data_IF_707289567404
#
_entry.id   IF_707289567404
#
_cell.length_a   1.000
_cell.length_b   1.000
_cell.length_c   1.000
_cell.angle_alpha   90.00
_cell.angle_beta   90.00
_cell.angle_gamma   90.00
#
_symmetry.space_group_name_H-M   'P 1'
#
loop_
_entity.id
_entity.type
_entity.pdbx_description
1 polymer ?
#
# COMPACT_ATOMS: atom_id res chain seq x y z
N UNK A 1 7.53 -29.48 -26.74
CA UNK A 1 6.69 -27.92 -25.83
C UNK A 1 7.50 -26.83 -26.10
N UNK A 2 7.25 -25.82 -26.97
CA UNK A 2 8.28 -24.19 -27.34
C UNK A 2 8.33 -23.87 -26.03
N UNK A 3 9.67 -23.55 -26.30
CA UNK A 3 10.62 -22.72 -25.18
C UNK A 3 9.59 -21.23 -24.25
N UNK A 4 8.90 -20.79 -25.28
CA UNK A 4 8.31 -19.74 -25.17
C UNK A 4 8.05 -20.13 -24.14
N UNK A 5 6.73 -20.88 -24.38
CA UNK A 5 5.85 -21.76 -23.00
C UNK A 5 6.68 -22.05 -21.73
N UNK A 6 7.44 -22.72 -21.86
CA UNK A 6 8.49 -22.95 -20.73
C UNK A 6 8.84 -21.55 -19.85
N UNK A 7 9.60 -21.28 -20.38
CA UNK A 7 9.64 -19.23 -19.98
C UNK A 7 8.50 -18.58 -19.41
N UNK A 8 7.64 -18.81 -20.07
CA UNK A 8 6.71 -18.18 -19.47
C UNK A 8 5.59 -18.75 -18.11
N UNK A 9 5.93 -20.55 -17.97
CA UNK A 9 5.20 -21.10 -17.22
C UNK A 9 6.21 -20.64 -15.78
N UNK A 10 7.58 -20.46 -16.04
CA UNK A 10 8.40 -19.99 -15.24
C UNK A 10 8.57 -18.78 -14.44
N UNK A 11 8.35 -18.12 -15.85
CA UNK A 11 8.08 -16.21 -15.04
C UNK A 11 6.60 -16.23 -14.07
N UNK A 12 5.45 -16.82 -14.68
CA UNK A 12 4.42 -16.75 -13.63
C UNK A 12 4.36 -17.45 -13.05
N UNK A 13 4.86 -18.88 -12.09
CA UNK A 13 5.80 -18.95 -11.27
C UNK A 13 6.10 -17.71 -10.28
N UNK A 14 7.06 -17.20 -10.86
CA UNK A 14 7.95 -15.99 -9.61
C UNK A 14 6.90 -14.91 -9.76
N UNK A 15 6.38 -14.53 -10.48
CA UNK A 15 5.53 -12.93 -10.60
C UNK A 15 3.93 -13.22 -9.74
N UNK A 16 3.53 -14.26 -9.17
CA UNK A 16 2.42 -14.39 -8.09
C UNK A 16 2.48 -13.59 -6.95
N UNK A 17 1.79 -13.81 -6.39
CA UNK A 17 1.43 -13.12 -4.78
C UNK A 17 2.32 -14.15 -3.96
N UNK A 18 2.77 -15.25 -4.49
CA UNK A 18 3.49 -16.05 -3.18
C UNK A 18 5.07 -15.93 -3.03
N UNK A 19 5.38 -14.72 -4.15
CA UNK A 19 6.88 -14.54 -4.39
C UNK A 19 6.94 -12.80 -3.73
N UNK A 20 5.81 -12.46 -3.24
CA UNK A 20 5.92 -10.91 -2.86
C UNK A 20 5.46 -10.99 -1.73
N UNK A 21 6.44 -10.08 -0.83
CA UNK A 21 6.66 -10.08 0.61
C UNK A 21 5.42 -8.22 0.91
N UNK A 22 4.30 -8.89 1.58
CA UNK A 22 3.85 -7.85 1.75
C UNK A 22 3.77 -6.98 3.16
N UNK A 23 3.99 -6.01 3.44
CA UNK A 23 4.12 -5.28 4.72
C UNK A 23 3.60 -4.50 4.83
N UNK A 24 2.96 -4.06 6.16
CA UNK A 24 2.37 -2.86 6.72
C UNK A 24 3.14 -1.41 6.85
N UNK A 25 3.16 -0.58 6.12
CA UNK A 25 4.53 0.25 6.27
C UNK A 25 4.72 1.40 8.03
N UNK A 26 3.44 0.92 8.86
CA UNK A 26 3.41 1.33 9.95
C UNK A 26 4.38 0.82 10.88
N UNK A 27 4.86 -0.40 11.07
CA UNK A 27 5.96 -1.21 11.70
C UNK A 27 6.97 -0.33 10.91
N UNK A 28 7.06 -0.05 9.60
CA UNK A 28 8.52 0.52 8.99
C UNK A 28 9.03 1.84 9.78
N UNK A 29 7.32 2.21 9.48
CA UNK A 29 7.67 3.80 9.68
C UNK A 29 8.31 3.85 11.69
N UNK A 30 7.31 3.39 12.57
CA UNK A 30 8.01 2.95 13.70
C UNK A 30 9.20 2.29 14.36
N UNK A 31 9.82 2.43 13.30
CA UNK A 31 11.33 1.46 14.19
C UNK A 31 12.22 2.19 13.27
N UNK A 32 11.89 3.20 12.09
CA UNK A 32 12.75 3.88 11.01
C UNK A 32 13.56 2.93 10.31
N UNK A 33 13.44 1.73 10.12
CA UNK A 33 14.32 0.96 9.05
C UNK A 33 13.71 -0.36 8.73
N UNK A 34 13.54 -0.56 7.41
CA UNK A 34 12.89 -1.27 6.30
C UNK A 34 12.99 -2.67 7.18
N UNK A 35 14.10 -3.26 7.27
CA UNK A 35 14.14 -4.83 7.79
C UNK A 35 13.60 -4.93 8.94
N UNK A 36 13.79 -4.13 10.03
CA UNK A 36 13.30 -4.12 10.86
C UNK A 36 12.06 -4.09 11.16
N UNK A 37 11.14 -3.45 10.45
CA UNK A 37 10.10 -2.73 10.06
C UNK A 37 9.28 -4.26 9.84
N UNK A 38 9.92 -5.06 8.46
CA UNK A 38 9.52 -6.13 8.07
C UNK A 38 9.39 -7.61 9.25
N UNK A 39 10.28 -6.84 9.82
CA UNK A 39 11.11 -8.47 10.97
C UNK A 39 9.94 -8.29 12.24
N UNK A 40 9.41 -6.89 12.64
CA UNK A 40 8.86 -6.74 13.22
C UNK A 40 7.35 -7.15 12.88
N UNK A 41 7.01 -7.20 11.64
CA UNK A 41 6.10 -7.73 11.62
C UNK A 41 5.66 -9.09 11.66
N UNK A 42 6.34 -9.48 11.40
CA UNK A 42 6.44 -11.40 11.36
C UNK A 42 6.68 -11.25 12.97
N UNK A 43 7.18 -10.73 13.74
CA UNK A 43 7.52 -11.14 14.91
C UNK A 43 5.88 -11.02 15.69
N UNK A 44 4.96 -9.82 15.17
CA UNK A 44 3.56 -9.87 15.24
C UNK A 44 2.76 -11.16 15.25
N UNK A 45 2.56 -11.56 13.96
CA UNK A 45 2.25 -12.53 13.24
C UNK A 45 2.39 -13.92 14.01
N UNK A 46 4.13 -14.53 14.64
CA UNK A 46 4.30 -15.67 15.26
C UNK A 46 3.67 -15.26 16.65
N UNK A 47 3.88 -14.39 17.46
CA UNK A 47 3.22 -13.82 18.55
C UNK A 47 1.97 -14.29 19.11
N UNK A 48 1.48 -14.33 17.81
CA UNK A 48 -0.43 -14.51 17.89
C UNK A 48 -0.34 -16.41 17.63
N UNK A 49 0.07 -17.29 16.94
CA UNK A 49 0.29 -18.60 16.21
C UNK A 49 1.44 -19.47 17.45
N UNK A 50 1.94 -18.78 18.15
CA UNK A 50 2.25 -19.15 19.07
C UNK A 50 1.24 -20.24 20.25
N UNK A 51 1.38 -21.77 20.56
CA UNK A 51 0.92 -22.27 21.28
C UNK A 51 1.66 -22.19 22.55
N UNK A 52 2.30 -22.37 22.98
CA UNK A 52 3.67 -22.50 23.78
C UNK A 52 3.05 -21.53 25.19
N UNK A 53 2.94 -22.35 26.03
CA UNK A 53 2.54 -21.46 27.22
C UNK A 53 3.37 -20.00 27.51
N UNK A 54 4.77 -20.50 27.71
CA UNK A 54 5.58 -19.58 27.83
C UNK A 54 5.41 -17.84 27.39
N UNK A 55 5.00 -17.94 25.62
CA UNK A 55 4.77 -17.63 25.01
C UNK A 55 6.09 -17.15 23.79
N UNK A 56 6.94 -17.92 23.99
CA UNK A 56 7.95 -18.42 23.11
C UNK A 56 8.40 -19.14 21.67
N UNK A 57 8.65 -18.76 20.47
CA UNK A 57 8.86 -19.54 19.48
C UNK A 57 10.11 -19.31 19.36
N UNK A 58 10.72 -20.00 18.46
CA UNK A 58 11.92 -20.70 17.79
C UNK A 58 11.72 -20.46 16.53
N UNK A 59 13.33 -19.84 15.82
CA UNK A 59 13.78 -19.58 14.46
C UNK A 59 14.81 -19.73 13.86
N UNK A 60 15.39 -20.19 12.96
CA UNK A 60 17.07 -20.38 12.54
C UNK A 60 16.96 -19.40 11.70
N UNK A 61 17.73 -18.87 11.52
CA UNK A 61 18.15 -17.39 10.78
C UNK A 61 18.26 -17.71 9.11
N UNK A 62 18.18 -19.15 8.68
CA UNK A 62 17.76 -19.35 7.37
C UNK A 62 16.14 -19.58 7.24
N UNK A 63 15.67 -19.93 7.73
CA UNK A 63 14.01 -19.79 8.14
C UNK A 63 13.54 -18.28 7.51
N UNK A 64 14.18 -17.38 8.43
CA UNK A 64 13.47 -16.51 8.34
C UNK A 64 14.52 -15.92 6.97
N UNK A 65 15.20 -15.59 6.76
CA UNK A 65 15.80 -15.77 4.90
C UNK A 65 14.71 -16.10 3.80
N UNK A 66 14.09 -17.13 4.32
CA UNK A 66 13.46 -17.84 3.10
C UNK A 66 12.01 -17.33 3.42
N UNK A 67 11.92 -16.99 4.75
CA UNK A 67 10.12 -16.09 4.75
C UNK A 67 10.57 -14.70 4.42
N UNK A 68 11.05 -14.08 5.02
CA UNK A 68 11.52 -12.08 4.71
C UNK A 68 12.57 -11.96 3.67
N UNK A 69 12.95 -12.69 3.64
CA UNK A 69 14.41 -12.59 2.63
C UNK A 69 15.49 -11.50 3.17
N UNK A 70 15.38 -11.22 4.67
CA UNK A 70 16.51 -10.54 5.22
C UNK A 70 17.98 -11.04 5.61
N UNK A 71 18.73 -11.03 5.95
CA UNK A 71 19.97 -11.42 5.77
C UNK A 71 20.37 -11.67 7.58
N UNK A 72 21.14 -13.01 7.76
CA UNK A 72 21.48 -12.55 9.49
C UNK A 72 22.23 -11.68 9.91
N UNK A 73 22.38 -11.01 9.27
CA UNK A 73 23.01 -9.63 9.76
C UNK A 73 21.97 -8.55 10.23
N UNK A 74 20.73 -8.39 9.28
CA UNK A 74 19.48 -7.72 9.48
C UNK A 74 18.54 -8.37 10.37
N UNK A 75 18.65 -9.72 10.41
CA UNK A 75 18.18 -10.44 11.91
C UNK A 75 18.69 -9.87 13.20
N UNK A 76 19.58 -10.17 13.24
CA UNK A 76 20.64 -9.55 14.29
C UNK A 76 20.60 -8.16 14.45
N UNK A 77 20.82 -7.20 13.80
CA UNK A 77 20.54 -5.98 13.98
C UNK A 77 18.93 -5.22 14.28
N UNK A 78 18.01 -6.14 13.59
CA UNK A 78 16.78 -6.03 13.94
C UNK A 78 16.57 -6.55 15.57
N UNK A 79 17.00 -7.53 15.82
CA UNK A 79 16.68 -7.90 17.08
C UNK A 79 17.76 -7.16 18.27
N UNK A 80 18.59 -6.40 17.61
CA UNK A 80 19.18 -5.94 18.86
C UNK A 80 18.55 -4.24 19.23
N UNK A 81 18.11 -3.56 18.04
CA UNK A 81 16.89 -2.54 17.84
C UNK A 81 15.78 -2.78 18.61
N UNK A 82 14.84 -3.94 18.62
CA UNK A 82 14.18 -4.14 18.86
C UNK A 82 14.23 -4.47 20.86
N UNK A 83 15.41 -5.08 21.14
CA UNK A 83 15.69 -5.35 22.21
C UNK A 83 15.93 -3.80 23.01
N UNK A 84 16.66 -3.11 22.62
CA UNK A 84 16.73 -1.48 23.06
C UNK A 84 15.64 -1.10 23.04
N UNK A 85 14.31 -1.25 22.90
CA UNK A 85 13.25 -0.85 23.09
C UNK A 85 12.29 -1.81 24.17
N UNK A 86 13.22 -2.77 24.26
CA UNK A 86 12.52 -3.28 25.61
C UNK A 86 11.09 -3.94 24.72
N UNK A 87 11.11 -4.55 23.06
CA UNK A 87 9.97 -4.89 22.60
C UNK A 87 10.09 -6.46 22.42
N UNK A 88 11.49 -6.98 22.44
CA UNK A 88 11.61 -8.20 22.20
C UNK A 88 12.43 -8.88 23.19
N UNK A 89 12.37 -9.91 23.63
CA UNK A 89 13.03 -10.81 24.32
C UNK A 89 13.96 -12.13 23.36
N UNK A 90 14.79 -11.82 23.80
CA UNK A 90 15.63 -13.16 23.21
C UNK A 90 16.39 -14.00 23.85
N UNK A 91 16.55 -15.84 23.53
CA UNK A 91 17.94 -16.58 24.21
C UNK A 91 18.13 -17.67 23.64
N UNK A 92 18.81 -18.16 23.63
CA UNK A 92 19.71 -19.52 22.58
C UNK A 92 19.31 -20.36 23.52
N UNK A 93 18.45 -21.78 22.76
CA UNK A 93 18.17 -22.82 23.21
C UNK A 93 18.45 -23.65 22.44
N UNK A 94 18.83 -25.42 22.61
CA UNK A 94 18.16 -26.27 22.03
C UNK A 94 16.70 -26.51 20.98
N UNK A 95 16.76 -25.91 20.19
CA UNK A 95 15.54 -26.98 19.32
C UNK A 95 15.77 -27.89 18.21
N UNK A 96 15.63 -29.37 18.41
CA UNK A 96 15.52 -30.14 17.93
C UNK A 96 17.51 -30.93 18.18
N UNK A 97 18.05 -30.38 19.13
CA UNK A 97 19.48 -30.55 19.29
C UNK A 97 20.75 -29.56 18.92
N UNK A 98 19.74 -28.77 17.94
CA UNK A 98 20.30 -27.22 16.99
C UNK A 98 20.47 -26.04 17.95
N UNK A 99 21.35 -25.34 18.73
CA UNK A 99 21.16 -24.06 19.31
C UNK A 99 20.35 -23.33 18.27
N UNK A 100 19.40 -22.95 18.50
CA UNK A 100 18.01 -22.03 18.28
C UNK A 100 18.04 -20.55 18.66
N UNK A 101 17.99 -19.73 18.50
CA UNK A 101 17.14 -18.44 18.88
C UNK A 101 16.02 -18.55 19.42
N UNK A 102 15.37 -18.30 20.50
CA UNK A 102 13.95 -18.04 20.88
C UNK A 102 13.13 -16.86 20.71
N UNK A 103 12.28 -16.14 20.98
CA UNK A 103 12.13 -15.01 20.37
C UNK A 103 10.53 -15.00 21.12
N UNK A 104 10.79 -14.20 21.62
CA UNK A 104 8.91 -13.43 22.63
C UNK A 104 8.53 -12.15 22.65
N UNK A 105 8.27 -11.75 21.80
CA UNK A 105 7.53 -10.20 21.78
C UNK A 105 6.57 -9.76 23.07
N UNK A 106 7.14 -8.90 23.81
CA UNK A 106 6.59 -7.92 24.94
C UNK A 106 5.36 -7.38 24.43
N UNK A 107 4.06 -8.56 24.04
CA UNK A 107 2.79 -7.88 23.67
C UNK A 107 2.58 -6.23 24.32
N UNK A 108 2.37 -5.71 25.44
CA UNK A 108 2.10 -4.36 26.47
C UNK A 108 2.95 -3.75 25.61
N UNK A 109 4.68 -3.81 25.74
CA UNK A 109 5.49 -2.72 25.68
C UNK A 109 5.34 -2.24 23.98
N UNK A 110 4.94 -3.59 23.04
CA UNK A 110 4.52 -3.08 21.84
C UNK A 110 3.35 -2.17 21.74
N UNK A 111 2.22 -2.76 22.49
CA UNK A 111 1.29 -1.84 22.82
C UNK A 111 0.87 -0.66 22.78
N UNK A 112 2.15 -0.20 24.41
CA UNK A 112 2.36 1.32 24.42
C UNK A 112 2.90 2.38 23.27
N UNK A 113 4.19 1.47 22.63
CA UNK A 113 4.97 2.00 21.72
C UNK A 113 4.17 2.24 20.73
N UNK A 114 3.50 1.38 19.89
CA UNK A 114 2.69 1.19 19.23
C UNK A 114 1.08 2.72 18.75
N UNK A 115 0.62 2.09 19.88
CA UNK A 115 -0.45 3.54 20.54
C UNK A 115 -0.18 4.85 20.39
N UNK A 116 1.20 5.26 21.76
CA UNK A 116 2.55 6.62 21.60
C UNK A 116 2.33 6.64 20.35
N UNK A 117 3.00 6.18 19.29
CA UNK A 117 3.24 6.60 17.68
C UNK A 117 2.33 6.89 16.87
N UNK A 118 1.54 5.90 16.91
CA UNK A 118 0.05 6.58 16.37
C UNK A 118 -0.60 7.80 16.52
N UNK A 119 -0.92 8.00 18.40
CA UNK A 119 -1.39 9.02 18.76
C UNK A 119 -0.28 10.55 18.33
N UNK A 120 0.86 10.46 18.12
CA UNK A 120 1.97 11.31 17.79
C UNK A 120 2.08 12.00 16.30
N UNK A 121 1.38 10.83 15.74
CA UNK A 121 0.97 10.73 14.38
C UNK A 121 -0.32 11.89 13.85
N UNK A 122 -1.28 11.51 14.94
CA UNK A 122 -2.05 12.34 14.79
C UNK A 122 -2.25 13.74 15.62
N UNK A 123 -1.44 13.71 16.31
CA UNK A 123 -1.33 15.66 16.70
C UNK A 123 -0.32 16.16 16.11
N UNK A 124 0.46 15.59 15.25
CA UNK A 124 1.15 15.83 14.07
C UNK A 124 0.42 16.62 12.86
N UNK A 125 -0.63 15.76 12.46
CA UNK A 125 -1.91 16.05 11.62
C UNK A 125 -2.69 16.98 12.59
N UNK A 126 -2.73 17.31 13.16
CA UNK A 126 -4.12 17.96 14.42
C UNK A 126 -3.10 19.37 15.00
N UNK A 127 -1.86 19.52 14.77
CA UNK A 127 -1.24 20.97 14.81
C UNK A 127 -2.01 22.00 13.81
N UNK A 128 -2.28 21.25 12.87
CA UNK A 128 -2.87 22.23 11.55
C UNK A 128 -4.37 22.88 11.81
N UNK A 129 -5.36 22.51 12.80
CA UNK A 129 -6.41 22.87 12.91
C UNK A 129 -6.67 23.02 14.65
N UNK A 130 -6.99 24.14 15.27
CA UNK A 130 -7.48 24.49 16.70
C UNK A 130 -8.88 23.79 16.59
N UNK A 131 -9.47 23.14 17.51
CA UNK A 131 -10.81 22.93 17.81
C UNK A 131 -10.89 21.43 17.95
N UNK A 132 -11.18 21.49 19.67
CA UNK A 132 -11.30 20.18 21.06
C UNK A 132 -12.84 19.39 20.44
N UNK A 133 -12.28 18.32 20.59
CA UNK A 133 -12.92 17.22 21.79
C UNK A 133 -12.52 15.95 21.27
N UNK A 134 -12.24 15.44 23.21
CA UNK A 134 -11.94 14.25 23.56
C UNK A 134 -12.61 12.88 23.19
N UNK A 135 -11.81 12.17 23.09
CA UNK A 135 -12.44 10.56 23.33
C UNK A 135 -10.94 10.05 23.60
N UNK A 136 -10.95 9.95 24.53
CA UNK A 136 -9.76 8.64 25.26
C UNK A 136 -10.48 7.12 24.94
N UNK A 137 -9.88 7.04 23.88
CA UNK A 137 -10.02 5.33 23.88
C UNK A 137 -9.41 4.45 24.75
N UNK A 138 -10.09 4.28 26.42
CA UNK A 138 -9.75 3.62 27.06
C UNK A 138 -10.56 2.02 26.42
N UNK A 139 -9.40 1.17 25.99
CA UNK A 139 -9.31 -0.40 26.03
C UNK A 139 -9.20 -0.87 27.51
N UNK A 140 -10.45 -1.16 27.73
CA UNK A 140 -11.04 -2.08 28.62
C UNK A 140 -12.49 -2.35 28.48
N UNK A 141 -12.62 -4.15 28.43
CA UNK A 141 -13.90 -4.34 28.74
C UNK A 141 -14.58 -4.61 27.51
N UNK A 142 -14.26 -5.76 26.84
CA UNK A 142 -15.35 -6.16 25.85
C UNK A 142 -15.20 -7.47 26.65
N UNK A 143 -16.77 -7.36 27.25
CA UNK A 143 -17.86 -8.72 28.03
C UNK A 143 -18.83 -8.48 28.16
N UNK A 144 -19.96 -9.00 27.68
CA UNK A 144 -21.20 -9.21 28.34
C UNK A 144 -22.14 -7.81 27.51
N UNK A 145 -22.96 -8.83 27.09
CA UNK A 145 -24.33 -8.16 26.84
C UNK A 145 -25.43 -7.32 27.60
N UNK A 146 -26.28 -6.79 26.89
CA UNK A 146 -28.05 -6.69 27.57
C UNK A 146 -28.13 -5.15 27.58
N UNK A 147 -29.13 -4.85 26.10
CA UNK A 147 -30.45 -4.13 26.36
C UNK A 147 -30.34 -2.96 27.30
N UNK A 148 -30.65 -1.73 27.20
CA UNK A 148 -31.46 -0.60 27.90
C UNK A 148 -31.97 0.33 26.72
N UNK A 149 -33.33 0.12 26.47
CA UNK A 149 -33.58 1.54 25.87
C UNK A 149 -33.67 2.81 26.88
N UNK A 150 -33.47 3.80 26.25
CA UNK A 150 -33.79 5.32 26.64
C UNK A 150 -33.85 5.97 25.01
N UNK A 151 -35.44 6.29 24.76
CA UNK A 151 -35.63 6.99 24.40
C UNK A 151 -35.22 8.48 24.77
N UNK A 152 -35.33 9.51 24.15
CA UNK A 152 -35.74 11.17 24.21
C UNK A 152 -34.51 11.72 22.67
N UNK A 153 -35.56 12.29 21.93
CA UNK A 153 -34.98 13.52 21.15
C UNK A 153 -34.21 14.05 21.14
N UNK A 154 -33.35 14.23 20.74
CA UNK A 154 -32.87 15.64 19.72
C UNK A 154 -31.55 15.03 18.67
N UNK A 155 -32.55 15.38 17.32
CA UNK A 155 -31.31 15.04 15.97
C UNK A 155 -30.69 14.10 15.45
N UNK A 156 -31.34 13.95 13.88
CA UNK A 156 -30.93 13.11 13.33
C UNK A 156 -29.90 13.10 12.84
N UNK A 157 -28.49 12.33 13.35
CA UNK A 157 -27.37 12.32 12.81
C UNK A 157 -27.48 11.12 12.16
N UNK A 158 -26.72 11.52 10.64
CA UNK A 158 -26.96 10.46 9.64
C UNK A 158 -25.61 9.44 9.67
N UNK A 159 -26.07 8.41 10.49
CA UNK A 159 -25.44 7.16 10.93
C UNK A 159 -25.79 5.71 9.58
N UNK A 160 -26.61 6.30 8.93
CA UNK A 160 -27.66 5.39 8.35
C UNK A 160 -27.80 5.58 6.79
N UNK A 161 -26.89 6.53 5.93
CA UNK A 161 -27.70 6.18 4.98
C UNK A 161 -26.60 5.59 3.80
N UNK A 162 -27.90 4.48 3.38
CA UNK A 162 -27.13 3.31 2.56
C UNK A 162 -26.22 3.67 1.82
N UNK A 163 -26.53 4.41 0.84
CA UNK A 163 -25.40 5.14 -0.02
C UNK A 163 -24.38 5.18 0.24
N UNK A 164 -23.92 5.88 0.99
CA UNK A 164 -22.67 6.50 1.68
C UNK A 164 -22.12 5.03 1.90
N UNK A 165 -22.71 3.92 3.13
CA UNK A 165 -21.91 3.02 3.49
C UNK A 165 -21.95 2.13 2.31
N UNK A 166 -22.40 2.08 1.21
CA UNK A 166 -22.30 1.11 -0.13
C UNK A 166 -21.22 2.21 -0.69
N UNK A 167 -20.69 2.94 -0.91
CA UNK A 167 -19.77 3.49 -1.78
C UNK A 167 -18.03 3.90 -0.30
N UNK A 168 -18.58 4.14 0.61
CA UNK A 168 -17.30 3.38 1.51
C UNK A 168 -17.22 2.46 1.76
N UNK A 169 -18.04 1.10 1.80
CA UNK A 169 -17.47 -0.19 1.70
C UNK A 169 -16.59 -0.57 0.46
N UNK A 170 -17.03 0.00 -0.78
CA UNK A 170 -16.62 -0.13 -2.32
C UNK A 170 -15.09 0.03 -2.13
N UNK A 171 -14.83 1.40 -1.67
CA UNK A 171 -13.50 2.08 -1.80
C UNK A 171 -12.65 1.40 -0.52
N UNK A 172 -13.12 0.70 0.45
CA UNK A 172 -12.44 -0.09 1.32
C UNK A 172 -11.80 -1.44 0.30
N UNK A 173 -13.11 -1.96 0.29
CA UNK A 173 -13.02 -3.31 -1.07
C UNK A 173 -11.99 -2.94 -2.17
N UNK A 174 -11.36 -1.92 -2.91
CA UNK A 174 -10.47 -1.62 -4.01
C UNK A 174 -9.24 -1.10 -3.24
N UNK A 175 -9.28 -1.37 -1.72
CA UNK A 175 -7.66 -0.64 -1.25
C UNK A 175 -7.80 1.11 -1.10
N UNK A 176 -8.52 1.27 -1.32
CA UNK A 176 -8.47 2.78 -1.27
C UNK A 176 -8.58 3.54 -0.07
N UNK A 177 -7.38 4.18 0.85
CA UNK A 177 -7.62 4.64 1.80
C UNK A 177 -8.23 5.86 1.64
N UNK A 178 -9.14 5.75 2.88
CA UNK A 178 -9.97 7.67 2.96
C UNK A 178 -8.81 8.14 4.34
N UNK A 179 -8.95 9.91 3.80
CA UNK A 179 -8.67 10.15 5.27
C UNK A 179 -9.68 10.66 5.93
N UNK A 180 -10.22 11.03 7.23
CA UNK A 180 -11.09 11.83 7.51
C UNK A 180 -11.91 12.71 6.72
N UNK A 181 -11.56 13.82 6.33
CA UNK A 181 -11.47 14.81 5.13
C UNK A 181 -12.17 14.12 4.14
N UNK A 182 -11.67 13.08 3.53
CA UNK A 182 -12.50 12.31 2.09
C UNK A 182 -13.34 11.42 2.81
N UNK A 183 -14.00 11.36 4.27
CA UNK A 183 -15.06 11.06 4.17
C UNK A 183 -16.34 12.37 4.49
N UNK A 184 -16.05 12.71 5.04
CA UNK A 184 -16.75 14.12 4.97
C UNK A 184 -16.81 14.57 3.65
N UNK A 185 -16.61 14.87 2.50
CA UNK A 185 -16.24 14.90 1.10
C UNK A 185 -17.04 13.42 0.42
N UNK A 186 -16.67 12.41 0.85
CA UNK A 186 -17.64 11.36 0.18
C UNK A 186 -18.73 11.12 0.71
N UNK A 187 -19.44 11.59 1.97
CA UNK A 187 -20.61 12.21 2.02
C UNK A 187 -21.45 13.13 1.66
N UNK A 188 -20.83 14.25 1.14
CA UNK A 188 -21.08 15.28 0.28
C UNK A 188 -21.44 14.80 -1.10
N UNK A 189 -20.93 14.23 -1.77
CA UNK A 189 -20.70 13.66 -3.08
C UNK A 189 -21.75 12.90 -3.20
N UNK A 190 -22.05 11.66 -1.68
CA UNK A 190 -23.28 10.74 -2.14
C UNK A 190 -24.53 11.55 -1.84
N UNK A 191 -24.92 12.57 -0.64
CA UNK A 191 -25.66 13.41 -1.18
C UNK A 191 -26.24 14.01 -2.30
N UNK A 192 -25.32 14.51 -2.81
CA UNK A 192 -25.51 14.74 -4.20
C UNK A 192 -25.07 14.58 -5.60
N UNK A 193 -24.50 13.71 -5.40
CA UNK A 193 -24.58 12.77 -6.71
C UNK A 193 -25.10 11.12 -6.83
N UNK A 194 -25.05 10.54 -5.77
CA UNK A 194 -25.83 9.18 -5.49
C UNK A 194 -24.62 8.69 -5.58
N UNK A 195 -24.63 7.34 -4.43
CA UNK A 195 -23.45 6.09 -4.71
C UNK A 195 -23.10 5.69 -5.77
N UNK A 196 -23.64 5.49 -6.73
CA UNK A 196 -23.51 5.46 -8.65
C UNK A 196 -22.56 5.77 -9.28
N UNK A 197 -22.88 7.13 -9.24
CA UNK A 197 -21.65 7.88 -9.42
C UNK A 197 -20.10 7.90 -8.92
N UNK A 198 -20.42 7.75 -7.39
CA UNK A 198 -19.19 7.25 -6.66
C UNK A 198 -18.82 6.39 -7.28
N UNK A 199 -19.21 5.20 -7.32
CA UNK A 199 -18.39 3.96 -7.74
C UNK A 199 -17.94 4.04 -9.33
N UNK A 200 -18.42 4.89 -10.21
CA UNK A 200 -18.07 5.08 -11.49
C UNK A 200 -17.07 5.46 -11.62
N UNK A 201 -16.79 6.91 -10.56
CA UNK A 201 -15.65 7.37 -10.41
C UNK A 201 -14.66 6.70 -9.63
N UNK A 202 -14.45 5.61 -9.27
CA UNK A 202 -13.88 4.48 -8.65
C UNK A 202 -13.06 3.82 -9.50
N UNK A 203 -13.99 3.47 -10.44
CA UNK A 203 -13.78 2.25 -11.54
C UNK A 203 -12.70 2.96 -12.53
N UNK A 204 -13.13 4.36 -12.68
CA UNK A 204 -12.13 5.01 -14.02
C UNK A 204 -10.97 5.49 -13.13
N UNK A 205 -10.76 5.39 -11.60
CA UNK A 205 -9.36 5.93 -10.94
C UNK A 205 -8.82 4.24 -11.77
N UNK A 206 -9.21 3.28 -10.97
CA UNK A 206 -8.92 1.91 -11.24
C UNK A 206 -8.03 1.60 -12.87
N UNK A 207 -8.96 2.17 -13.99
CA UNK A 207 -8.81 1.83 -14.88
C UNK A 207 -7.18 3.01 -15.74
N UNK A 208 -7.87 3.97 -14.93
CA UNK A 208 -6.67 5.00 -15.25
C UNK A 208 -5.00 4.73 -14.59
N UNK A 209 -4.93 3.25 -13.44
CA UNK A 209 -4.26 3.11 -12.58
C UNK A 209 -4.08 4.13 -11.21
N UNK A 210 -4.78 5.14 -10.80
CA UNK A 210 -4.78 6.11 -10.41
C UNK A 210 -5.76 6.01 -9.23
N UNK A 211 -5.65 4.60 -8.32
CA UNK A 211 -6.36 4.52 -7.18
C UNK A 211 -6.17 5.23 -5.78
N UNK A 212 -6.72 6.63 -5.88
CA UNK A 212 -6.01 7.72 -5.19
C UNK A 212 -7.56 8.41 -4.72
N UNK A 213 -7.87 8.53 -3.74
CA UNK A 213 -9.37 9.44 -3.19
C UNK A 213 -8.96 11.14 -4.00
N UNK A 214 -7.32 11.41 -4.15
CA UNK A 214 -7.86 12.83 -4.56
C UNK A 214 -8.08 12.97 -6.26
N UNK A 215 -7.53 11.77 -6.87
CA UNK A 215 -8.09 11.56 -8.57
C UNK A 215 -9.19 11.26 -8.66
N UNK A 216 -10.16 10.22 -7.91
CA UNK A 216 -11.91 10.32 -7.59
C UNK A 216 -12.23 11.81 -6.89
N UNK A 217 -11.95 12.25 -6.15
CA UNK A 217 -12.68 13.67 -6.01
C UNK A 217 -12.88 14.66 -7.21
N UNK A 218 -11.55 14.47 -7.65
CA UNK A 218 -11.21 15.31 -9.05
C UNK A 218 -12.21 15.03 -10.10
N UNK A 219 -12.66 13.68 -10.60
CA UNK A 219 -13.64 13.46 -11.27
C UNK A 219 -15.09 13.73 -10.70
N UNK A 220 -15.00 13.42 -9.56
CA UNK A 220 -16.34 14.05 -9.07
C UNK A 220 -16.65 15.24 -9.09
N UNK A 221 -15.82 16.01 -8.74
CA UNK A 221 -15.68 17.66 -8.58
C UNK A 221 -15.74 18.17 -10.17
N UNK A 222 -15.36 17.24 -11.02
CA UNK A 222 -15.48 17.36 -12.31
C UNK A 222 -16.97 17.63 -12.89
N UNK A 223 -17.46 16.72 -12.15
CA UNK A 223 -18.86 16.07 -12.82
C UNK A 223 -19.88 17.04 -12.31
N UNK A 224 -19.80 17.03 -11.01
CA UNK A 224 -20.50 18.68 -10.35
C UNK A 224 -20.42 19.38 -10.58
N UNK A 225 -19.29 20.32 -11.15
CA UNK A 225 -19.19 21.55 -12.17
C UNK A 225 -19.65 21.34 -13.27
N UNK A 226 -19.95 20.48 -14.36
CA UNK A 226 -20.49 20.21 -14.96
C UNK A 226 -22.17 20.20 -15.08
N UNK A 227 -22.56 19.76 -13.92
CA UNK A 227 -23.80 19.49 -13.42
C UNK A 227 -24.44 18.37 -13.85
N UNK A 228 -23.39 17.29 -13.77
CA UNK A 228 -23.69 15.47 -14.64
C UNK A 228 -24.20 15.32 -13.21
N UNK A 229 -25.10 14.61 -13.82
CA UNK A 229 -26.12 14.37 -11.81
C UNK A 229 -26.56 12.65 -12.70
N UNK A 230 -26.18 11.53 -13.53
CA UNK A 230 -26.90 10.76 -14.36
C UNK A 230 -25.21 10.15 -15.15
N UNK A 231 -25.60 8.39 -15.16
CA UNK A 231 -25.08 7.66 -15.95
C UNK A 231 -24.63 8.37 -17.65
N UNK A 232 -25.81 8.76 -18.28
CA UNK A 232 -26.17 9.21 -19.25
C UNK A 232 -25.38 10.52 -19.61
N UNK A 233 -25.18 11.15 -18.44
CA UNK A 233 -24.42 12.85 -19.08
C UNK A 233 -23.29 12.37 -18.43
N UNK A 234 -22.83 11.43 -17.70
CA UNK A 234 -21.48 11.07 -17.91
C UNK A 234 -20.80 10.41 -19.45
N UNK A 235 -21.40 9.82 -19.76
CA UNK A 235 -21.17 9.35 -21.54
C UNK A 235 -21.48 10.46 -22.14
N UNK A 236 -22.09 11.46 -22.08
CA UNK A 236 -22.06 12.54 -23.19
C UNK A 236 -20.75 13.14 -22.79
N UNK A 237 -20.41 13.12 -21.60
CA UNK A 237 -19.41 14.39 -21.31
C UNK A 237 -17.99 13.62 -22.28
N UNK A 238 -17.81 12.61 -21.88
CA UNK A 238 -16.78 11.56 -22.46
C UNK A 238 -16.71 11.58 -23.85
N UNK A 239 -17.83 11.54 -24.58
CA UNK A 239 -17.69 11.45 -26.03
C UNK A 239 -17.62 12.50 -26.43
N UNK A 240 -17.92 13.71 -25.99
CA UNK A 240 -17.06 15.23 -26.31
C UNK A 240 -16.03 15.62 -25.87
N UNK A 241 -15.26 14.80 -24.78
CA UNK A 241 -14.04 15.06 -24.54
C UNK A 241 -13.50 14.25 -25.77
N UNK A 242 -13.43 12.83 -25.98
CA UNK A 242 -12.61 12.08 -27.15
C UNK A 242 -12.83 13.04 -28.50
N UNK A 243 -13.83 13.81 -28.75
CA UNK A 243 -13.77 14.34 -30.19
C UNK A 243 -12.91 15.93 -29.64
N UNK A 244 -12.82 16.32 -28.72
CA UNK A 244 -11.82 17.42 -28.54
C UNK A 244 -10.21 17.13 -28.55
N UNK A 245 -9.88 15.69 -27.94
CA UNK A 245 -8.69 15.17 -27.86
C UNK A 245 -8.09 14.93 -29.26
N UNK A 246 -8.57 14.66 -30.32
CA UNK A 246 -8.40 14.30 -31.40
C UNK A 246 -7.71 15.69 -31.92
N UNK A 247 -7.60 17.08 -32.05
CA UNK A 247 -7.75 17.76 -32.65
C UNK A 247 -7.05 19.24 -31.55
N UNK A 248 -5.16 18.72 -31.81
CA UNK A 248 -3.82 19.98 -31.54
C UNK A 248 -3.63 19.14 -30.30
N UNK A 249 -2.35 19.40 -30.30
CA UNK A 249 -1.58 20.14 -28.84
C UNK A 249 -0.38 18.82 -28.79
N UNK A 250 0.16 17.72 -29.00
CA UNK A 250 1.07 17.27 -29.02
C UNK A 250 2.18 17.13 -30.09
N UNK A 251 2.07 18.03 -30.86
CA UNK A 251 2.99 18.48 -32.10
C UNK A 251 3.68 19.36 -31.70
N UNK A 252 3.45 20.56 -30.63
CA UNK A 252 4.16 21.62 -31.02
C UNK A 252 5.99 21.90 -29.52
N UNK A 253 5.52 20.94 -28.76
CA UNK A 253 6.66 20.77 -27.42
C UNK A 253 7.33 20.17 -27.50
N UNK A 254 7.56 19.04 -28.89
CA UNK A 254 8.72 18.56 -28.62
C UNK A 254 9.98 18.90 -29.25
N UNK A 255 10.06 20.31 -29.83
CA UNK A 255 11.36 21.20 -30.87
C UNK A 255 11.89 21.80 -30.10
N UNK A 256 11.63 22.13 -28.44
CA UNK A 256 12.54 23.20 -27.71
C UNK A 256 13.79 22.79 -26.64
N UNK A 257 13.99 20.97 -26.80
CA UNK A 257 14.88 20.48 -25.69
C UNK A 257 15.18 19.54 -26.48
N UNK A 258 15.82 19.59 -27.56
CA UNK A 258 17.53 18.58 -27.96
C UNK A 258 18.78 19.48 -28.62
N UNK A 259 19.40 19.32 -27.25
CA UNK A 259 20.38 20.10 -27.17
C UNK A 259 21.73 19.08 -28.08
N UNK A 260 22.53 19.72 -28.49
CA UNK A 260 22.96 19.41 -29.79
C UNK A 260 24.27 18.16 -29.02
N UNK A 261 23.81 17.26 -29.68
CA UNK A 261 25.09 16.05 -29.77
C UNK A 261 25.31 15.70 -31.42
N UNK A 262 26.27 15.76 -31.94
CA UNK A 262 26.82 15.37 -33.11
C UNK A 262 26.66 14.22 -33.74
N UNK A 263 26.07 14.40 -34.65
CA UNK A 263 25.86 12.81 -35.51
C UNK A 263 27.03 11.81 -35.71
N UNK A 264 26.81 10.73 -35.01
CA UNK A 264 27.46 9.69 -35.07
C UNK A 264 27.09 8.79 -36.10
N UNK A 265 28.53 8.18 -36.74
CA UNK A 265 28.66 7.46 -38.07
C UNK A 265 27.90 6.19 -38.08
N UNK A 266 27.04 6.28 -39.73
CA UNK A 266 25.75 5.00 -40.02
C UNK A 266 26.54 3.54 -39.92
N UNK A 267 25.58 2.59 -39.25
CA UNK A 267 25.84 1.66 -38.65
C UNK A 267 26.48 0.81 -39.73
N UNK A 268 26.14 1.12 -40.98
CA UNK A 268 26.83 0.36 -42.66
C UNK A 268 28.18 0.62 -42.56
N UNK A 269 28.92 2.14 -42.33
CA UNK A 269 30.06 2.19 -41.82
C UNK A 269 31.06 1.81 -40.66
N UNK A 270 29.98 1.35 -40.31
CA UNK A 270 30.91 1.01 -38.66
C UNK A 270 30.98 -0.73 -38.68
N UNK A 271 29.77 -1.26 -39.46
CA UNK A 271 30.24 -2.83 -40.07
C UNK A 271 30.89 -3.19 -40.75
N UNK A 272 31.29 -2.32 -41.60
CA UNK A 272 31.89 -2.31 -43.08
C UNK A 272 33.71 -2.08 -42.73
N UNK A 273 33.42 -1.18 -41.26
CA UNK A 273 35.14 -0.83 -40.55
C UNK A 273 35.42 -1.79 -39.88
N UNK A 274 34.66 -2.84 -39.45
CA UNK A 274 34.50 -4.17 -38.47
C UNK A 274 35.43 -5.05 -38.79
N UNK A 275 34.49 -5.37 -40.16
CA UNK A 275 34.86 -6.84 -41.21
C UNK A 275 36.24 -6.14 -41.84
N UNK A 276 36.93 -5.29 -41.88
CA UNK A 276 37.74 -4.86 -42.57
C UNK A 276 39.49 -5.08 -41.32
N UNK A 277 38.76 -5.02 -39.96
CA UNK A 277 39.82 -5.21 -38.87
C UNK A 277 39.69 -6.51 -38.15
N UNK A 278 38.95 -7.27 -38.89
CA UNK A 278 38.55 -8.43 -38.02
C UNK A 278 40.03 -8.93 -37.97
N UNK A 279 40.42 -9.88 -36.77
CA UNK A 279 41.72 -10.60 -36.34
C UNK A 279 41.07 -11.57 -36.73
N UNK A 280 42.08 -12.45 -37.53
CA UNK A 280 42.25 -13.84 -38.14
C UNK A 280 42.23 -14.87 -37.17
N UNK A 281 41.13 -15.58 -36.17
CA UNK A 281 41.17 -16.56 -35.19
C UNK A 281 40.18 -16.41 -34.76
N UNK A 282 38.85 -17.47 -35.24
CA UNK A 282 38.00 -17.94 -34.53
C UNK A 282 36.89 -18.36 -35.81
N UNK A 283 37.51 -19.51 -36.30
CA UNK A 283 36.47 -20.27 -37.03
C UNK A 283 35.24 -20.65 -36.24
N UNK A 284 33.84 -20.81 -36.41
CA UNK A 284 32.39 -21.13 -36.27
C UNK A 284 33.20 -22.96 -36.07
N UNK A 285 32.88 -23.60 -35.45
CA UNK A 285 31.99 -25.17 -35.57
C UNK A 285 30.56 -24.51 -35.34
#
# INVERSE_FOLDING_TARGET
>A
MDFQSEVFDIIHTFSGQANKIVVNTVFIDLVDDLETGLFLSQLVYWSDRTTREDGYFYKTDSEWHEEIRISKYGVRKARKKLGEMSVLKTYVKKANGVPTVHYKLDKNRFFEIIISFLRNRKKESSKSKDGNCENELSLTDITADTTTNIDDDVDKHPLIDEKFQKSYQYLLQNNIPLSETALQDLGEFCDVLGSEMVLEAVDRAIDQNAKRWKYISGILSNWQKSNVKTMADVMQLDEAYKNQKGGGEHAARRRRNRGHYQTGRSYEEEVASRERNMPSYIKRV
#
